data_IF_226378589150
#
_entry.id   IF_226378589150
#
_cell.length_a   1.000
_cell.length_b   1.000
_cell.length_c   1.000
_cell.angle_alpha   90.00
_cell.angle_beta   90.00
_cell.angle_gamma   90.00
#
_symmetry.space_group_name_H-M   'P 1'
#
loop_
_entity.id
_entity.type
_entity.pdbx_description
1 polymer ?
#
# COMPACT_ATOMS: atom_id res chain seq x y z
N UNK A 1 11.20 12.55 -6.40
CA UNK A 1 11.51 12.67 -5.10
C UNK A 1 11.08 13.64 -4.35
N UNK A 2 10.23 14.94 -5.41
CA UNK A 2 9.54 16.00 -5.52
C UNK A 2 8.04 15.76 -4.78
N UNK A 3 7.54 14.89 -5.03
CA UNK A 3 6.14 14.30 -4.71
C UNK A 3 5.84 13.52 -3.42
N UNK A 4 7.12 12.72 -2.73
CA UNK A 4 7.16 12.42 -1.50
C UNK A 4 7.55 13.36 -0.52
N UNK A 5 8.54 14.58 -0.90
CA UNK A 5 8.58 15.83 0.01
C UNK A 5 7.33 16.53 0.25
N UNK A 6 6.86 16.34 -0.72
CA UNK A 6 5.08 17.24 -1.08
C UNK A 6 4.58 16.55 -0.02
N UNK A 7 4.13 15.30 0.18
CA UNK A 7 3.39 14.40 1.17
C UNK A 7 4.10 14.28 2.46
N UNK A 8 5.09 14.29 2.55
CA UNK A 8 5.77 14.31 3.83
C UNK A 8 5.50 15.40 4.46
N UNK A 9 5.97 16.83 3.95
CA UNK A 9 5.33 18.02 4.38
C UNK A 9 3.95 18.11 4.68
N UNK A 10 3.02 17.70 3.96
CA UNK A 10 1.71 18.05 4.44
C UNK A 10 1.60 16.85 5.44
N UNK A 11 1.91 16.06 5.50
CA UNK A 11 1.86 15.28 6.80
C UNK A 11 1.97 15.83 7.87
N UNK A 12 3.27 16.08 7.91
CA UNK A 12 3.77 16.68 9.25
C UNK A 12 2.94 18.07 9.54
N UNK A 13 3.29 18.61 8.77
CA UNK A 13 2.01 20.57 9.05
C UNK A 13 0.19 19.79 9.24
N UNK A 14 -0.03 18.78 8.91
CA UNK A 14 -1.29 17.97 9.80
C UNK A 14 -0.93 17.91 11.11
N UNK A 15 0.30 18.07 11.51
CA UNK A 15 0.49 17.16 13.34
C UNK A 15 0.40 15.76 12.91
N UNK A 16 0.73 15.20 11.93
CA UNK A 16 0.97 13.33 12.00
C UNK A 16 2.07 13.49 11.35
N UNK A 17 2.67 11.94 11.47
CA UNK A 17 3.80 11.74 11.31
C UNK A 17 3.47 10.29 10.37
N UNK A 18 4.43 10.70 9.27
CA UNK A 18 3.95 9.16 8.31
C UNK A 18 4.55 7.75 8.80
N UNK A 19 3.26 6.98 8.80
CA UNK A 19 2.95 5.87 9.24
C UNK A 19 4.27 4.77 8.51
N UNK A 20 4.88 4.71 7.34
CA UNK A 20 5.41 4.33 6.68
C UNK A 20 6.02 5.55 5.56
N UNK A 21 7.26 5.05 4.88
CA UNK A 21 8.36 6.00 4.04
C UNK A 21 7.18 6.12 2.63
N UNK A 22 7.05 6.88 2.25
CA UNK A 22 5.64 7.25 0.88
C UNK A 22 6.10 6.43 -0.31
N UNK A 23 5.80 5.96 -0.98
CA UNK A 23 5.46 5.11 -2.35
C UNK A 23 5.16 5.72 -3.63
N UNK A 24 6.02 5.39 -4.42
CA UNK A 24 5.55 5.63 -5.74
C UNK A 24 5.82 4.81 -7.07
N UNK A 25 4.93 4.18 -7.08
CA UNK A 25 5.41 2.74 -8.22
C UNK A 25 4.80 2.99 -9.55
N UNK A 26 5.72 3.03 -10.06
CA UNK A 26 5.23 3.39 -11.82
C UNK A 26 5.37 2.14 -12.67
N UNK A 27 4.27 2.21 -13.54
CA UNK A 27 4.42 1.07 -14.57
C UNK A 27 3.84 -0.47 -13.93
N UNK A 28 4.72 -1.39 -14.62
CA UNK A 28 4.76 -2.67 -13.63
C UNK A 28 5.41 -2.63 -12.04
N UNK A 29 6.00 -1.94 -11.75
CA UNK A 29 6.28 -1.69 -10.38
C UNK A 29 5.09 -2.13 -9.30
N UNK A 30 4.03 -2.58 -8.97
CA UNK A 30 3.25 -3.18 -8.20
C UNK A 30 2.75 -1.80 -7.04
N UNK A 31 3.95 -2.30 -6.07
CA UNK A 31 3.89 -1.50 -4.22
C UNK A 31 5.31 -1.23 -4.19
N UNK A 32 5.35 -0.58 -2.92
CA UNK A 32 6.74 -0.82 -2.21
C UNK A 32 8.03 -0.13 -2.63
N UNK A 33 7.48 0.84 -3.47
CA UNK A 33 8.97 1.56 -4.33
C UNK A 33 8.95 2.85 -3.35
N UNK A 34 10.32 3.24 -3.02
CA UNK A 34 10.02 4.61 -2.23
C UNK A 34 11.40 5.30 -3.14
N UNK A 35 11.41 6.07 -3.57
CA UNK A 35 12.45 7.12 -4.82
C UNK A 35 13.75 6.97 -3.99
N UNK A 36 14.96 7.00 -4.34
CA UNK A 36 15.99 7.63 -3.98
C UNK A 36 16.48 8.80 -3.62
N UNK A 37 16.69 9.44 -2.71
CA UNK A 37 16.65 11.15 -2.74
C UNK A 37 16.97 11.88 -4.03
N UNK A 38 18.26 10.94 -4.78
CA UNK A 38 18.74 11.68 -5.51
C UNK A 38 18.58 11.65 -7.03
N UNK A 39 17.27 10.83 -7.03
CA UNK A 39 16.73 9.73 -8.05
C UNK A 39 15.73 10.98 -8.82
N UNK A 40 16.18 11.04 -10.24
CA UNK A 40 15.81 12.12 -11.03
C UNK A 40 14.66 11.21 -12.17
N UNK A 41 14.26 10.09 -11.92
CA UNK A 41 13.08 9.12 -12.72
C UNK A 41 11.87 10.06 -12.97
N UNK A 42 11.63 10.43 -14.14
CA UNK A 42 10.31 10.94 -14.37
C UNK A 42 8.93 10.39 -14.34
N UNK A 43 8.12 10.67 -13.80
CA UNK A 43 6.31 9.69 -13.94
C UNK A 43 6.23 10.01 -15.04
N UNK A 44 5.58 8.63 -15.73
CA UNK A 44 4.87 8.54 -16.68
C UNK A 44 4.08 7.64 -16.68
N UNK A 45 3.00 6.83 -17.78
CA UNK A 45 2.28 6.09 -17.58
C UNK A 45 1.00 6.12 -16.59
N UNK A 46 1.38 4.71 -16.14
CA UNK A 46 0.49 4.52 -14.55
C UNK A 46 1.67 5.24 -13.65
N UNK A 47 1.19 5.51 -12.68
CA UNK A 47 1.69 5.51 -11.05
C UNK A 47 0.77 5.09 -9.89
N UNK A 48 1.32 4.52 -9.02
CA UNK A 48 0.73 4.43 -7.92
C UNK A 48 0.82 5.16 -6.11
N UNK A 49 0.44 5.99 -5.86
CA UNK A 49 0.99 6.51 -4.57
C UNK A 49 0.57 5.91 -3.70
N UNK A 50 1.06 5.48 -2.76
CA UNK A 50 0.82 4.96 -1.14
C UNK A 50 1.55 5.74 -0.39
N UNK A 51 0.41 6.04 0.75
CA UNK A 51 1.17 6.72 2.03
C UNK A 51 0.03 6.65 3.21
N UNK A 52 0.93 6.21 4.27
CA UNK A 52 0.48 6.13 5.55
C UNK A 52 0.80 7.34 6.60
N UNK A 53 -0.43 7.77 7.47
CA UNK A 53 -0.39 8.60 8.54
C UNK A 53 -0.80 8.19 9.52
N UNK A 54 -0.05 8.38 10.60
CA UNK A 54 -0.03 8.46 12.08
C UNK A 54 -0.37 9.46 13.00
N UNK A 55 -0.85 9.43 13.69
CA UNK A 55 -1.29 9.77 15.20
C UNK A 55 -1.04 9.26 15.89
N UNK A 56 -0.25 9.32 17.16
CA UNK A 56 -0.03 8.48 18.54
C UNK A 56 -0.04 7.11 18.25
N UNK A 57 0.73 6.57 17.23
CA UNK A 57 0.66 5.21 16.37
C UNK A 57 -0.77 4.81 15.85
N UNK A 58 -1.58 5.08 15.53
CA UNK A 58 -2.71 4.98 15.24
C UNK A 58 -2.52 5.40 13.85
N UNK A 59 -3.30 4.33 13.01
CA UNK A 59 -2.45 4.63 11.65
C UNK A 59 -3.83 4.75 10.66
N UNK A 60 -4.09 5.42 9.73
CA UNK A 60 -4.66 5.42 8.32
C UNK A 60 -3.59 5.35 7.13
N UNK A 61 -4.36 4.43 6.50
CA UNK A 61 -3.34 4.01 4.96
C UNK A 61 -4.21 3.83 3.99
N UNK A 62 -3.47 4.82 2.93
CA UNK A 62 -4.58 4.63 1.71
C UNK A 62 -3.22 4.97 0.31
N UNK A 63 -3.96 4.83 -1.06
CA UNK A 63 -3.46 4.45 -2.33
C UNK A 63 -3.99 4.97 -3.22
N UNK A 64 -3.43 5.37 -4.03
CA UNK A 64 -4.13 5.84 -5.32
C UNK A 64 -3.18 6.06 -6.58
N UNK A 65 -4.11 5.62 -7.52
CA UNK A 65 -3.57 5.20 -8.73
C UNK A 65 -3.74 6.75 -10.07
N UNK A 66 -2.85 7.02 -10.51
CA UNK A 66 -2.74 8.43 -11.79
C UNK A 66 -2.62 7.64 -12.68
N UNK A 67 -3.54 7.72 -14.00
CA UNK A 67 -2.98 7.94 -15.31
C UNK A 67 -2.80 9.36 -15.82
N UNK A 68 -0.94 9.11 -15.81
CA UNK A 68 -0.37 10.14 -16.98
C UNK A 68 -0.61 10.55 -18.32
N UNK A 69 -1.04 9.17 -18.90
CA UNK A 69 -0.97 9.01 -20.18
C UNK A 69 -2.00 10.00 -20.94
N UNK A 70 -1.64 10.60 -22.30
CA UNK A 70 -2.73 11.82 -23.10
C UNK A 70 -3.84 10.89 -23.26
N UNK A 71 -4.11 9.68 -23.88
CA UNK A 71 -5.35 9.44 -23.60
C UNK A 71 -6.53 8.41 -22.98
N UNK A 72 -5.62 8.30 -21.55
CA UNK A 72 -6.57 7.82 -20.17
C UNK A 72 -6.35 6.08 -20.87
N UNK A 73 -5.48 5.61 -20.83
CA UNK A 73 -4.86 4.43 -21.38
C UNK A 73 -5.47 3.57 -20.43
N UNK A 74 -5.01 3.79 -19.55
CA UNK A 74 -5.08 3.27 -17.89
C UNK A 74 -6.61 3.27 -17.05
N UNK A 75 -7.14 4.16 -17.28
CA UNK A 75 -8.34 4.69 -16.97
C UNK A 75 -9.43 3.31 -16.51
N UNK A 76 -9.66 2.49 -17.66
CA UNK A 76 -10.50 1.58 -17.28
C UNK A 76 -9.80 0.59 -16.22
N UNK A 77 -8.40 0.38 -15.80
CA UNK A 77 -7.99 -0.12 -15.13
C UNK A 77 -7.72 0.14 -13.87
N UNK A 78 -7.96 1.14 -13.77
CA UNK A 78 -8.01 2.37 -12.19
C UNK A 78 -9.02 1.75 -11.67
N UNK A 79 -10.11 2.31 -13.00
CA UNK A 79 -11.88 2.28 -12.56
C UNK A 79 -12.28 0.56 -11.93
N UNK A 80 -11.44 -0.01 -12.09
CA UNK A 80 -11.42 -1.78 -11.83
C UNK A 80 -11.23 -1.81 -10.46
N UNK A 81 -9.84 -1.26 -9.89
CA UNK A 81 -9.70 -1.65 -8.35
C UNK A 81 -10.45 -0.58 -8.09
N UNK A 82 -11.02 0.64 -8.23
CA UNK A 82 -11.65 1.11 -7.42
C UNK A 82 -13.27 1.04 -7.29
N UNK A 83 -13.53 0.11 -8.08
CA UNK A 83 -14.99 -0.38 -7.82
C UNK A 83 -14.90 -1.43 -7.28
N UNK A 84 -13.82 -2.23 -7.31
CA UNK A 84 -13.14 -3.07 -6.45
C UNK A 84 -13.43 -3.17 -5.27
N UNK A 85 -12.66 -2.08 -4.39
CA UNK A 85 -12.95 -1.28 -3.33
C UNK A 85 -13.97 -0.91 -2.78
N UNK A 86 -14.93 -0.55 -3.54
CA UNK A 86 -16.42 -0.05 -3.04
C UNK A 86 -17.23 -1.13 -2.85
N UNK A 87 -17.52 -1.80 -3.66
CA UNK A 87 -17.84 -2.84 -3.39
C UNK A 87 -17.43 -4.00 -2.44
N UNK A 88 -16.13 -3.93 -2.12
CA UNK A 88 -15.67 -4.78 -0.68
C UNK A 88 -16.52 -4.06 0.16
N UNK A 89 -16.11 -2.63 0.42
CA UNK A 89 -16.62 -1.64 1.61
C UNK A 89 -18.49 -2.28 1.60
N UNK A 90 -19.39 -2.15 0.62
CA UNK A 90 -20.44 -2.15 0.56
C UNK A 90 -20.98 -3.27 1.53
N UNK A 91 -20.27 -4.17 1.16
CA UNK A 91 -20.42 -5.54 1.20
C UNK A 91 -20.26 -5.71 2.75
N UNK A 92 -18.67 -5.59 3.62
CA UNK A 92 -18.95 -5.03 4.83
C UNK A 92 -20.11 -5.23 5.49
N UNK A 93 -21.26 -3.92 5.34
CA UNK A 93 -21.91 -3.80 6.02
C UNK A 93 -23.08 -5.39 6.51
N UNK A 94 -23.00 -6.58 5.31
CA UNK A 94 -23.51 -7.62 5.64
C UNK A 94 -22.56 -8.52 6.72
N UNK A 95 -21.35 -7.75 7.51
CA UNK A 95 -20.49 -9.04 7.83
C UNK A 95 -19.99 -10.31 7.27
N UNK A 96 -19.68 -9.93 6.16
CA UNK A 96 -19.07 -10.80 5.28
C UNK A 96 -17.98 -11.92 5.72
N UNK A 97 -17.47 -13.29 5.33
CA UNK A 97 -16.61 -13.39 6.06
C UNK A 97 -15.13 -12.86 5.05
N UNK A 98 -13.72 -13.64 5.44
CA UNK A 98 -12.65 -12.71 4.29
C UNK A 98 -12.87 -13.57 2.81
N UNK A 99 -13.03 -14.72 3.41
CA UNK A 99 -13.36 -14.91 1.86
C UNK A 99 -14.11 -14.29 0.95
N UNK A 100 -15.37 -14.11 1.45
CA UNK A 100 -16.21 -13.42 0.50
C UNK A 100 -15.80 -11.91 0.36
N UNK A 101 -15.30 -10.75 1.09
CA UNK A 101 -14.41 -10.11 0.73
C UNK A 101 -13.79 -10.42 -0.68
N UNK A 102 -12.39 -11.25 -0.19
CA UNK A 102 -11.76 -11.32 -1.69
C UNK A 102 -12.21 -12.09 -2.51
N UNK A 103 -13.54 -12.66 -2.64
CA UNK A 103 -14.37 -12.71 -3.73
C UNK A 103 -14.74 -12.03 -4.26
N UNK A 104 -15.57 -11.01 -3.84
CA UNK A 104 -16.06 -9.83 -4.56
C UNK A 104 -15.14 -8.96 -5.14
N UNK A 105 -13.62 -8.85 -4.70
CA UNK A 105 -12.86 -8.07 -5.22
C UNK A 105 -12.10 -8.81 -6.66
N UNK A 106 -12.39 -10.02 -6.36
CA UNK A 106 -11.89 -10.62 -7.61
C UNK A 106 -13.08 -11.27 -8.82
N UNK A 107 -14.02 -10.45 -8.93
CA UNK A 107 -15.54 -11.29 -9.72
C UNK A 107 -15.08 -9.80 -10.28
N UNK A 108 -15.76 -8.34 -9.47
CA UNK A 108 -15.49 -7.12 -9.82
C UNK A 108 -14.34 -6.71 -10.69
N UNK A 109 -13.32 -7.02 -10.34
CA UNK A 109 -11.78 -6.57 -11.24
C UNK A 109 -12.28 -7.62 -12.51
N UNK A 110 -12.23 -9.07 -12.87
CA UNK A 110 -12.57 -9.60 -13.62
C UNK A 110 -13.92 -9.32 -14.49
N UNK A 111 -14.79 -8.90 -14.21
CA UNK A 111 -16.13 -8.46 -14.85
C UNK A 111 -15.44 -7.16 -15.60
N UNK A 112 -14.51 -6.29 -15.25
CA UNK A 112 -13.86 -5.22 -15.92
C UNK A 112 -12.93 -5.57 -17.48
N UNK A 113 -12.91 -6.90 -17.48
CA UNK A 113 -11.36 -7.91 -17.97
C UNK A 113 -10.26 -7.63 -17.76
N UNK A 114 -10.23 -7.58 -16.46
CA UNK A 114 -8.74 -7.50 -15.38
C UNK A 114 -8.60 -9.03 -14.77
N UNK A 115 -7.14 -8.60 -14.27
CA UNK A 115 -7.07 -9.88 -12.77
C UNK A 115 -6.73 -9.29 -11.89
N UNK A 116 -6.61 -9.81 -10.46
CA UNK A 116 -6.17 -9.42 -9.76
C UNK A 116 -4.96 -9.86 -9.39
N UNK A 117 -4.09 -9.48 -8.63
CA UNK A 117 -3.39 -9.80 -8.37
C UNK A 117 -3.46 -10.20 -6.18
N UNK A 118 -2.92 -12.03 -6.87
CA UNK A 118 -3.41 -12.54 -5.76
C UNK A 118 -2.27 -12.56 -4.91
N UNK A 119 -1.48 -12.15 -4.58
CA UNK A 119 -0.19 -12.35 -4.02
C UNK A 119 0.45 -11.11 -3.15
N UNK A 120 -0.71 -10.37 -3.64
CA UNK A 120 -1.12 -8.94 -2.85
C UNK A 120 -2.30 -8.60 -1.73
N UNK A 121 -2.41 -8.23 -0.93
CA UNK A 121 -3.32 -8.14 0.02
C UNK A 121 -3.68 -6.70 0.59
N UNK A 122 -5.09 -6.56 1.20
CA UNK A 122 -4.78 -5.39 2.28
C UNK A 122 -4.83 -6.29 3.73
N UNK A 123 -4.69 -5.69 4.79
CA UNK A 123 -4.48 -6.23 6.06
C UNK A 123 -5.05 -5.60 7.18
N UNK A 124 -4.53 -6.28 8.32
CA UNK A 124 -5.03 -5.30 9.76
C UNK A 124 -4.26 -4.54 10.33
N UNK A 125 -4.83 -3.61 11.05
CA UNK A 125 -3.97 -2.40 11.25
C UNK A 125 -4.13 -2.11 12.61
N UNK A 126 -2.98 -2.35 13.83
CA UNK A 126 -3.27 -2.05 14.69
C UNK A 126 -2.32 -0.69 15.17
N UNK A 127 -2.12 0.17 16.90
CA UNK A 127 -1.19 0.79 17.04
C UNK A 127 -0.09 0.81 17.29
N UNK A 128 0.70 1.43 16.35
CA UNK A 128 1.82 0.89 15.62
C UNK A 128 2.12 0.49 14.98
N UNK A 129 1.13 -0.79 14.69
CA UNK A 129 1.69 -2.31 13.74
C UNK A 129 1.06 -1.69 12.20
N UNK A 130 1.68 -1.42 11.13
CA UNK A 130 0.91 -1.65 9.69
C UNK A 130 0.12 -2.82 9.13
N UNK A 131 1.20 -3.91 9.71
CA UNK A 131 0.81 -5.39 9.38
C UNK A 131 0.30 -6.06 10.52
N UNK A 132 -0.54 -6.22 11.05
CA UNK A 132 -1.58 -6.66 12.52
C UNK A 132 -1.61 -8.41 12.27
N UNK A 133 -0.80 -9.01 10.39
CA UNK A 133 -1.04 -10.51 11.48
C UNK A 133 -2.89 -10.74 10.39
N UNK A 134 -3.57 -10.23 10.20
CA UNK A 134 -4.74 -10.13 9.19
C UNK A 134 -4.70 -9.69 7.85
N UNK A 135 -4.86 -10.74 6.87
CA UNK A 135 -4.64 -10.71 5.63
C UNK A 135 -6.07 -10.76 4.96
N UNK A 136 -6.07 -9.71 3.52
CA UNK A 136 -7.59 -9.17 3.65
C UNK A 136 -7.17 -9.77 2.04
N UNK A 137 -7.39 -10.29 1.42
CA UNK A 137 -6.75 -11.30 -0.01
C UNK A 137 -8.01 -10.71 -1.48
N UNK A 138 -6.96 -10.13 -2.43
CA UNK A 138 -7.72 -10.57 -3.58
C UNK A 138 -8.49 -11.04 -4.56
N UNK A 139 -8.50 -12.42 -3.73
CA UNK A 139 -9.30 -13.86 -4.35
C UNK A 139 -10.30 -14.39 -3.51
N UNK A 140 -10.67 -15.41 -3.84
CA UNK A 140 -11.29 -15.95 -3.17
C UNK A 140 -10.22 -17.08 -2.27
N UNK A 141 -9.90 -16.99 -0.77
CA UNK A 141 -9.28 -17.79 -0.32
C UNK A 141 -9.42 -19.04 0.22
N UNK A 142 -10.66 -19.18 0.60
CA UNK A 142 -11.52 -20.38 1.15
C UNK A 142 -11.06 -19.81 2.88
N UNK A 143 -11.04 -18.84 3.29
CA UNK A 143 -11.13 -17.99 4.69
C UNK A 143 -12.31 -17.76 5.28
N UNK A 144 -13.30 -18.61 5.69
CA UNK A 144 -14.34 -18.11 6.17
C UNK A 144 -14.82 -17.59 7.61
N UNK A 145 -13.20 -17.14 8.01
CA UNK A 145 -13.16 -16.27 9.49
C UNK A 145 -14.51 -14.93 8.96
N UNK A 146 -14.85 -14.38 10.26
CA UNK A 146 -15.13 -13.37 9.95
C UNK A 146 -14.04 -12.16 10.37
N UNK A 147 -14.35 -10.99 10.39
CA UNK A 147 -13.45 -9.79 10.68
C UNK A 147 -14.14 -9.69 11.49
N UNK A 148 -13.24 -9.14 12.39
CA UNK A 148 -13.32 -8.81 14.22
C UNK A 148 -13.47 -7.07 14.12
N UNK A 149 -14.16 -6.53 14.93
CA UNK A 149 -14.11 -4.72 14.92
C UNK A 149 -12.80 -4.65 15.09
N UNK A 150 -12.39 -3.48 14.20
CA UNK A 150 -10.66 -3.27 13.89
C UNK A 150 -10.32 -2.21 12.91
N UNK A 151 -9.48 -1.77 12.79
CA UNK A 151 -9.23 -0.88 11.62
C UNK A 151 -8.34 -1.94 10.74
N UNK A 152 -8.62 -1.80 9.23
CA UNK A 152 -8.37 -2.44 7.92
C UNK A 152 -7.79 -1.49 6.96
N UNK A 153 -6.97 -2.29 6.19
CA UNK A 153 -6.56 -1.48 4.78
C UNK A 153 -6.93 -2.42 3.83
N UNK A 154 -8.10 -1.99 3.23
CA UNK A 154 -8.63 -2.86 2.01
C UNK A 154 -8.19 -2.43 0.77
N UNK A 155 -7.27 -3.55 0.34
CA UNK A 155 -6.45 -2.90 -1.02
C UNK A 155 -6.88 -4.08 -2.65
N UNK A 156 -7.49 -3.44 -3.16
CA UNK A 156 -7.38 -4.27 -4.73
C UNK A 156 -6.25 -4.00 -5.52
N UNK A 157 -5.59 -4.69 -6.17
CA UNK A 157 -5.19 -4.97 -7.17
C UNK A 157 -5.73 -5.45 -8.29
N UNK A 158 -5.62 -4.35 -8.94
CA UNK A 158 -6.04 -4.71 -10.50
C UNK A 158 -4.54 -4.97 -11.82
N UNK A 159 -4.32 -5.84 -12.39
CA UNK A 159 -3.41 -5.68 -13.28
C UNK A 159 -4.26 -6.47 -15.05
N UNK A 160 -3.45 -5.59 -15.92
CA UNK A 160 -3.88 -6.79 -17.05
C UNK A 160 -2.87 -7.56 -17.86
N UNK A 161 -1.95 -7.75 -16.75
CA UNK A 161 -0.92 -9.25 -16.66
C UNK A 161 -1.72 -10.37 -16.11
N UNK A 162 -0.66 -11.41 -15.46
CA UNK A 162 -1.20 -12.67 -15.14
C UNK A 162 -1.70 -12.49 -13.78
N UNK A 163 -1.62 -11.64 -13.13
CA UNK A 163 -2.22 -11.73 -11.13
C UNK A 163 -1.73 -11.66 -10.89
N UNK A 164 0.20 -11.91 -10.84
CA UNK A 164 0.94 -12.54 -9.67
C UNK A 164 2.10 -11.26 -9.59
N UNK A 165 2.50 -10.70 -8.93
CA UNK A 165 4.36 -9.76 -8.63
C UNK A 165 4.87 -10.36 -8.55
N UNK A 166 6.40 -10.46 -8.51
CA UNK A 166 7.58 -11.00 -8.61
C UNK A 166 8.48 -10.08 -7.86
N UNK A 167 9.47 -10.64 -6.63
CA UNK A 167 10.26 -9.60 -6.18
C UNK A 167 11.18 -8.76 -6.98
N UNK A 168 11.35 -7.34 -7.59
CA UNK A 168 12.08 -7.04 -8.12
C UNK A 168 12.99 -6.55 -7.25
N UNK A 169 13.54 -5.30 -7.80
CA UNK A 169 14.75 -5.21 -6.94
C UNK A 169 14.81 -3.84 -5.31
N UNK A 170 15.85 -3.77 -4.85
CA UNK A 170 15.47 -3.44 -3.68
C UNK A 170 14.69 -1.81 -3.38
N UNK A 171 13.43 -1.57 -3.05
CA UNK A 171 12.48 -0.59 -3.01
C UNK A 171 12.97 0.74 -2.19
N UNK A 172 14.22 0.60 -1.67
CA UNK A 172 14.56 1.96 -0.99
C UNK A 172 14.08 1.64 0.60
N UNK A 173 12.89 0.81 1.37
CA UNK A 173 12.62 0.86 2.92
C UNK A 173 13.05 -0.07 3.06
N UNK A 174 13.62 0.63 5.06
CA UNK A 174 14.15 -0.32 5.13
C UNK A 174 13.55 -0.32 6.98
N UNK A 175 13.43 -1.35 7.82
CA UNK A 175 13.02 -1.53 9.23
C UNK A 175 14.18 -1.78 9.66
N UNK A 176 13.99 -1.43 11.25
CA UNK A 176 14.64 -1.45 12.38
C UNK A 176 14.07 -2.57 12.89
N UNK A 177 14.84 -3.75 12.57
CA UNK A 177 14.40 -5.27 13.25
C UNK A 177 14.96 -5.05 14.90
N UNK A 178 16.33 -5.05 15.24
CA UNK A 178 16.86 -4.68 16.21
C UNK A 178 17.66 -3.84 16.81
N UNK A 179 17.57 -3.42 18.11
CA UNK A 179 18.59 -2.19 18.47
C UNK A 179 19.92 -2.85 19.08
N UNK A 180 20.55 -2.66 18.30
CA UNK A 180 22.41 -3.51 18.51
C UNK A 180 22.62 -2.39 18.52
N UNK A 181 23.93 -1.94 19.14
CA UNK A 181 24.95 -0.47 19.11
C UNK A 181 25.82 -1.02 17.66
N UNK A 182 26.07 -0.42 16.93
CA UNK A 182 26.82 -0.85 16.05
C UNK A 182 28.38 -0.30 16.37
N UNK A 183 29.52 -0.45 15.80
CA UNK A 183 30.75 -0.77 15.81
C UNK A 183 31.09 0.89 15.63
N UNK A 184 30.54 1.16 14.30
CA UNK A 184 30.99 2.71 13.11
C UNK A 184 30.30 3.60 14.08
N UNK A 185 30.76 4.75 14.15
CA UNK A 185 30.68 5.78 15.12
C UNK A 185 29.34 6.61 14.15
N UNK A 186 29.63 6.36 12.75
CA UNK A 186 28.49 7.10 12.10
C UNK A 186 27.29 6.31 11.58
N UNK A 187 27.22 4.67 12.18
CA UNK A 187 26.44 4.05 12.13
C UNK A 187 25.44 4.27 13.74
N UNK A 188 26.09 4.65 14.40
CA UNK A 188 25.56 4.62 15.67
C UNK A 188 24.70 6.13 15.64
N UNK A 189 25.56 7.34 15.10
CA UNK A 189 24.70 8.77 14.84
C UNK A 189 23.11 8.14 13.94
N UNK A 190 23.36 7.64 12.93
CA UNK A 190 21.68 6.99 12.06
C UNK A 190 20.90 5.99 13.46
N UNK A 191 21.71 4.99 13.85
CA UNK A 191 20.74 4.75 14.46
C UNK A 191 20.01 5.94 15.70
N UNK A 192 20.58 6.11 16.40
CA UNK A 192 19.92 7.43 17.17
C UNK A 192 19.40 8.33 16.74
N UNK A 193 19.20 8.83 15.35
CA UNK A 193 18.74 9.97 14.53
C UNK A 193 17.10 8.81 14.21
N UNK A 194 17.28 7.99 13.83
CA UNK A 194 16.77 6.66 13.45
C UNK A 194 15.25 6.20 14.67
N UNK A 195 15.49 6.25 15.82
CA UNK A 195 15.15 6.23 17.09
C UNK A 195 14.34 7.43 17.74
N UNK A 196 14.86 8.20 17.69
CA UNK A 196 14.83 9.81 17.93
C UNK A 196 13.43 10.50 17.17
N UNK A 197 13.41 10.12 15.66
CA UNK A 197 12.39 10.30 14.29
C UNK A 197 11.45 9.18 14.36
N UNK A 198 11.31 7.55 14.77
CA UNK A 198 10.67 6.74 14.16
C UNK A 198 10.13 6.21 15.64
#
# INVERSE_FOLDING_TARGET
>A
TEIIKIIEEKIEKSGAMPAFPPTISINEIAAHYSPSPNEETKTHGIIKVDFGVSIDGYIADTALSIDLTKNNEYKKLIEASELALKSAIKLLEKNPTINDIGKIIQETIKSKGFSPIINLSGHSLERYSIHAGITIPNYANGNYNHLEPGAYAIEPFATNGEGKIYSGNYGNIYQLKNIKTPRSQKARKILEYIKDKY
#
